data_IF_967776778016
#
_entry.id   IF_967776778016
#
_cell.length_a   1.000
_cell.length_b   1.000
_cell.length_c   1.000
_cell.angle_alpha   90.00
_cell.angle_beta   90.00
_cell.angle_gamma   90.00
#
_symmetry.space_group_name_H-M   'P 1'
#
loop_
_entity.id
_entity.type
_entity.pdbx_description
1 polymer ?
#
# COMPACT_ATOMS: atom_id res chain seq x y z
N UNK A 1 3.85 16.32 23.14
CA UNK A 1 4.94 15.52 23.52
C UNK A 1 4.36 14.21 22.71
N UNK A 2 4.82 14.15 21.58
CA UNK A 2 4.76 13.08 20.63
C UNK A 2 5.20 11.61 21.35
N UNK A 3 4.69 10.68 21.77
CA UNK A 3 4.69 9.45 22.24
C UNK A 3 5.00 8.58 21.10
N UNK A 4 6.40 8.58 20.23
CA UNK A 4 6.18 7.58 18.84
C UNK A 4 6.09 6.15 19.98
N UNK A 5 5.93 5.62 19.54
CA UNK A 5 5.16 4.58 20.00
C UNK A 5 6.34 3.39 19.69
N UNK A 6 7.52 2.62 20.65
CA UNK A 6 8.21 1.58 20.26
C UNK A 6 7.93 0.57 18.96
N UNK A 7 8.40 0.48 17.98
CA UNK A 7 7.80 -0.12 17.41
C UNK A 7 6.45 0.18 16.13
N UNK A 8 6.52 1.36 15.96
CA UNK A 8 5.17 1.92 16.07
C UNK A 8 3.93 1.18 16.74
N UNK A 9 3.88 0.28 17.80
CA UNK A 9 3.21 -0.24 18.54
C UNK A 9 2.89 -1.23 17.61
N UNK A 10 3.73 -2.08 16.53
CA UNK A 10 3.22 -3.23 15.45
C UNK A 10 4.28 -4.36 15.58
N UNK A 11 5.05 -4.60 17.04
CA UNK A 11 6.20 -5.47 16.81
C UNK A 11 6.51 -5.26 18.44
N UNK A 12 7.38 -5.97 18.91
CA UNK A 12 8.51 -6.15 19.40
C UNK A 12 9.82 -5.96 19.61
N UNK A 13 10.11 -4.80 20.53
CA UNK A 13 11.48 -4.49 20.73
C UNK A 13 12.78 -5.51 21.48
N UNK A 14 13.43 -5.64 20.44
CA UNK A 14 14.08 -6.60 21.23
C UNK A 14 16.16 -6.26 20.59
N UNK A 15 16.60 -6.01 21.68
CA UNK A 15 18.41 -6.09 21.79
C UNK A 15 18.39 -4.71 20.40
N UNK A 16 17.33 -3.44 20.55
CA UNK A 16 17.36 -1.77 19.83
C UNK A 16 16.96 -2.58 18.45
N UNK A 17 16.40 -3.28 18.27
CA UNK A 17 15.63 -3.36 16.71
C UNK A 17 14.24 -4.30 16.82
N UNK A 18 13.72 -4.11 15.91
CA UNK A 18 11.74 -4.22 16.20
C UNK A 18 11.93 -5.65 15.79
N UNK A 19 11.14 -6.59 15.98
CA UNK A 19 10.88 -7.65 15.09
C UNK A 19 9.12 -7.32 15.19
N UNK A 20 9.14 -6.87 14.04
CA UNK A 20 7.37 -6.94 13.14
C UNK A 20 6.66 -7.78 13.39
N UNK A 21 5.30 -7.86 13.85
CA UNK A 21 4.40 -8.49 13.38
C UNK A 21 4.10 -9.38 12.10
N UNK A 22 3.99 -10.39 12.17
CA UNK A 22 4.22 -11.33 10.77
C UNK A 22 2.41 -11.44 10.16
N UNK A 23 2.44 -12.26 9.10
CA UNK A 23 1.31 -12.61 8.69
C UNK A 23 0.97 -13.93 9.36
N UNK A 24 1.90 -14.72 9.81
CA UNK A 24 1.58 -16.15 10.85
C UNK A 24 0.85 -15.43 11.92
N UNK A 25 1.74 -13.85 12.61
CA UNK A 25 0.50 -13.68 13.67
C UNK A 25 -0.73 -13.07 13.77
N UNK A 26 -0.73 -12.89 12.18
CA UNK A 26 -2.09 -12.04 12.50
C UNK A 26 -2.92 -13.19 11.79
N UNK A 27 -2.55 -14.39 11.53
CA UNK A 27 -3.51 -14.85 10.70
C UNK A 27 -4.37 -14.64 9.37
N UNK A 28 -3.33 -13.99 8.32
CA UNK A 28 -3.31 -13.32 7.15
C UNK A 28 -2.59 -12.77 6.37
N UNK A 29 -2.53 -13.04 5.41
CA UNK A 29 -1.46 -12.49 4.18
C UNK A 29 -0.50 -11.30 4.05
N UNK A 30 -0.87 -10.75 5.37
CA UNK A 30 -0.21 -8.99 5.64
C UNK A 30 0.92 -9.04 6.33
N UNK A 31 1.89 -8.11 5.52
CA UNK A 31 2.65 -7.80 5.91
C UNK A 31 3.29 -6.67 6.43
N UNK A 32 3.66 -6.69 8.06
CA UNK A 32 4.43 -5.20 8.70
C UNK A 32 5.95 -5.15 8.57
N UNK A 33 6.49 -4.30 7.93
CA UNK A 33 8.13 -4.05 7.84
C UNK A 33 9.03 -2.93 8.06
N UNK A 34 9.64 -3.04 7.89
CA UNK A 34 10.81 -1.69 7.93
C UNK A 34 11.53 -1.51 8.96
N UNK A 35 12.67 -1.09 9.89
CA UNK A 35 13.18 -0.88 10.98
C UNK A 35 12.58 -0.67 11.92
N UNK A 36 11.64 0.25 12.08
CA UNK A 36 10.72 0.58 13.54
C UNK A 36 9.11 -0.04 13.18
N UNK A 37 8.83 -1.03 12.01
CA UNK A 37 7.40 -1.35 11.45
C UNK A 37 6.52 -0.52 11.36
N UNK A 38 7.28 0.53 10.77
CA UNK A 38 6.43 1.80 10.22
C UNK A 38 5.54 1.65 8.67
N UNK A 39 6.10 0.67 8.16
CA UNK A 39 5.72 -0.10 7.08
C UNK A 39 4.34 -1.19 7.04
N UNK A 40 3.65 -1.13 6.46
CA UNK A 40 2.57 -2.13 5.91
C UNK A 40 2.50 -2.40 4.34
N UNK A 41 2.28 -3.22 3.86
CA UNK A 41 1.28 -3.32 2.49
C UNK A 41 -0.39 -4.06 2.47
N UNK A 42 -0.80 -3.31 3.15
CA UNK A 42 -2.19 -3.14 3.37
C UNK A 42 -3.11 -2.10 3.66
N UNK A 43 -2.35 -1.15 3.78
CA UNK A 43 -3.02 0.05 4.34
C UNK A 43 -3.16 0.98 3.15
N UNK A 44 -2.47 0.82 2.03
CA UNK A 44 -2.58 1.49 0.70
C UNK A 44 -4.57 1.32 0.46
N UNK A 45 -4.50 2.49 -0.17
CA UNK A 45 -5.74 2.94 -0.93
C UNK A 45 -6.24 1.32 -1.88
N UNK A 46 -7.88 1.18 -1.41
CA UNK A 46 -8.13 -0.21 -2.02
C UNK A 46 -9.47 0.42 -3.41
N UNK A 47 -9.47 -0.50 -4.01
CA UNK A 47 -10.38 -0.31 -5.47
C UNK A 47 -11.09 -1.95 -5.46
N UNK A 48 -12.38 -1.79 -5.44
CA UNK A 48 -13.11 -3.38 -5.39
C UNK A 48 -12.54 -4.39 -4.61
N UNK A 49 -11.98 -3.98 -3.39
CA UNK A 49 -11.19 -4.99 -2.35
C UNK A 49 -9.91 -5.16 -2.90
N UNK A 50 -9.37 -4.52 -3.83
CA UNK A 50 -7.75 -4.85 -4.22
C UNK A 50 -7.02 -3.77 -4.01
N UNK A 51 -6.21 -3.62 -3.25
CA UNK A 51 -5.00 -2.95 -3.10
C UNK A 51 -4.36 -2.33 -4.13
N UNK A 52 -4.24 -1.10 -4.48
CA UNK A 52 -3.72 -0.55 -5.53
C UNK A 52 -4.50 -1.32 -6.95
N UNK A 53 -5.54 -1.32 -6.49
CA UNK A 53 -6.51 -2.18 -8.07
C UNK A 53 -5.77 -3.17 -8.22
N UNK A 54 -4.76 -4.28 -7.76
CA UNK A 54 -4.43 -5.12 -7.68
C UNK A 54 -2.77 -5.63 -7.99
N UNK A 55 -1.80 -6.37 -7.77
CA UNK A 55 -0.81 -6.72 -7.96
C UNK A 55 -0.17 -5.87 -9.67
N UNK A 56 -1.54 -5.99 -9.87
CA UNK A 56 -1.36 -5.73 -12.18
C UNK A 56 -1.37 -4.25 -12.18
N UNK A 57 -1.75 -3.76 -11.50
CA UNK A 57 -2.10 -2.14 -11.32
C UNK A 57 -1.22 -1.29 -10.68
N UNK A 58 -0.55 -1.88 -9.49
CA UNK A 58 0.72 -1.20 -8.82
C UNK A 58 0.58 -2.07 -7.36
N UNK A 59 1.90 -1.95 -6.99
CA UNK A 59 2.42 -2.08 -5.79
C UNK A 59 1.98 -0.78 -4.21
N UNK A 60 1.55 -1.47 -3.48
CA UNK A 60 1.82 -0.75 -1.88
C UNK A 60 2.91 -0.47 -1.47
N UNK A 61 3.39 0.87 -1.40
CA UNK A 61 4.74 1.51 -0.60
C UNK A 61 4.33 1.77 0.80
N UNK A 62 5.50 1.80 1.94
CA UNK A 62 5.24 2.51 3.27
C UNK A 62 4.99 3.64 3.43
N UNK A 63 5.20 4.02 2.14
CA UNK A 63 4.48 5.87 2.65
C UNK A 63 2.61 5.77 2.59
N UNK A 64 2.45 4.59 2.20
CA UNK A 64 0.89 4.51 2.53
C UNK A 64 0.02 4.79 0.78
N UNK A 65 1.01 5.05 -0.25
CA UNK A 65 0.43 5.68 -1.36
C UNK A 65 0.68 4.31 -2.53
N UNK A 66 -0.08 3.65 -3.41
CA UNK A 66 0.34 2.84 -5.19
C UNK A 66 1.28 3.66 -5.30
N UNK A 67 1.97 2.82 -5.94
CA UNK A 67 3.37 3.20 -6.99
C UNK A 67 2.57 2.21 -8.33
N UNK A 68 1.73 2.68 -8.84
CA UNK A 68 1.18 2.24 -10.07
C UNK A 68 1.72 2.02 -10.87
N UNK A 69 1.90 0.18 -12.07
CA UNK A 69 2.66 0.21 -12.94
C UNK A 69 2.03 1.60 -14.18
N UNK A 70 3.28 0.70 -15.23
CA UNK A 70 2.71 1.67 -16.67
C UNK A 70 1.55 1.36 -16.96
N UNK A 71 0.80 2.21 -17.50
CA UNK A 71 -0.76 2.23 -18.00
C UNK A 71 -1.50 2.44 -16.69
N UNK A 72 -1.32 3.15 -15.95
CA UNK A 72 -2.02 3.38 -14.53
C UNK A 72 -1.64 4.52 -13.61
N UNK A 73 -2.98 5.01 -13.84
CA UNK A 73 -2.80 6.63 -12.81
C UNK A 73 -3.70 6.63 -11.57
N UNK A 74 -3.58 7.80 -10.28
CA UNK A 74 -4.86 7.78 -9.50
C UNK A 74 -3.59 7.27 -8.27
N UNK A 75 -4.51 7.41 -6.88
CA UNK A 75 -4.01 7.07 -5.84
C UNK A 75 -4.50 5.76 -5.57
N UNK A 76 -5.33 5.05 -6.06
CA UNK A 76 -5.23 3.46 -6.55
C UNK A 76 -4.92 2.56 -7.59
N UNK A 77 -4.42 3.34 -8.19
CA UNK A 77 -3.98 2.91 -9.82
C UNK A 77 -5.16 2.18 -10.09
N UNK A 78 -6.69 2.76 -10.27
CA UNK A 78 -7.65 2.37 -11.11
C UNK A 78 -8.07 3.30 -11.78
N UNK A 79 -7.55 4.39 -12.83
CA UNK A 79 -7.31 4.69 -13.86
C UNK A 79 -6.28 4.44 -14.75
N UNK A 80 -6.68 3.75 -16.23
CA UNK A 80 -6.02 3.59 -17.18
C UNK A 80 -5.52 4.65 -17.43
N UNK A 81 -4.45 5.21 -18.15
CA UNK A 81 -3.94 6.21 -19.03
C UNK A 81 -3.43 6.17 -20.19
N UNK A 82 -4.34 4.85 -21.02
CA UNK A 82 -4.58 4.68 -22.11
C UNK A 82 -6.12 5.50 -22.59
N UNK A 83 -5.62 6.37 -23.11
CA UNK A 83 -6.88 7.21 -24.47
C UNK A 83 -7.40 6.45 -25.55
N UNK A 84 -7.34 5.00 -25.68
CA UNK A 84 -7.73 4.23 -27.00
C UNK A 84 -8.87 4.26 -26.65
N UNK A 85 -9.50 4.36 -25.70
CA UNK A 85 -11.37 4.23 -25.62
C UNK A 85 -11.83 6.03 -24.75
N UNK A 86 -11.07 7.09 -24.74
CA UNK A 86 -11.38 8.14 -24.71
C UNK A 86 -11.85 8.68 -26.26
N UNK A 87 -12.94 8.46 -26.41
CA UNK A 87 -13.73 9.01 -27.56
C UNK A 87 -13.58 10.48 -27.51
N UNK A 88 -12.77 10.89 -28.79
CA UNK A 88 -13.01 12.23 -29.36
C UNK A 88 -14.81 12.15 -29.76
N UNK A 89 -15.68 12.31 -28.83
CA UNK A 89 -16.80 12.20 -29.02
C UNK A 89 -16.94 13.90 -28.85
N UNK A 90 -16.24 15.24 -30.14
CA UNK A 90 -16.57 16.27 -30.02
C UNK A 90 -18.49 16.73 -31.03
N UNK A 91 -18.95 16.06 -29.13
CA UNK A 91 -20.44 16.15 -29.42
C UNK A 91 -20.52 17.31 -28.32
N UNK A 92 -20.30 18.69 -29.50
CA UNK A 92 -21.22 19.81 -27.92
C UNK A 92 -22.45 19.51 -28.19
#
# INVERSE_FOLDING_TARGET
PGTSDICSGRGQCTCGRCACESATTLGTDQRIYGDYCECDDFSCPRKNDLICSGADHGICTCDKRCKCKEGWTGDDCSCTTKTDTCRVNNVC
#
